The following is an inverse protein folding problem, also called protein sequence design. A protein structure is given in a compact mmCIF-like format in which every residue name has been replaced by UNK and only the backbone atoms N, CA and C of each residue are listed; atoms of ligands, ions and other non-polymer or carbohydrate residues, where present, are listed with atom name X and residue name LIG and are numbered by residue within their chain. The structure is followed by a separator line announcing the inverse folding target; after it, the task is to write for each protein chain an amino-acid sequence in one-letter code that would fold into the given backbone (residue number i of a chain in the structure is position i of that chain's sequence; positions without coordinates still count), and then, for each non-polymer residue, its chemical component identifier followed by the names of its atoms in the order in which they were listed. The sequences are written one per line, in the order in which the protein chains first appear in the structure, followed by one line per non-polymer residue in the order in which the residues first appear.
data_IF_684108769599
#
_entry.id   IF_684108769599
#
_cell.length_a   1.000
_cell.length_b   1.000
_cell.length_c   1.000
_cell.angle_alpha   90.00
_cell.angle_beta   90.00
_cell.angle_gamma   90.00
#
_symmetry.space_group_name_H-M   'P 1'
#
loop_
_entity.id
_entity.type
_entity.pdbx_description
1 polymer ?
#
# COMPACT_ATOMS: atom_id res chain seq x y z
N UNK A 1 17.45 7.73 4.23
CA UNK A 1 16.89 6.74 2.98
C UNK A 1 17.57 5.97 3.00
N UNK A 2 18.98 5.75 2.40
CA UNK A 2 19.73 4.66 1.84
C UNK A 2 19.98 3.16 3.17
N UNK A 3 20.51 3.71 4.46
CA UNK A 3 20.46 3.50 5.46
C UNK A 3 19.26 2.47 6.18
N UNK A 4 17.78 3.17 5.93
CA UNK A 4 17.09 2.27 6.45
C UNK A 4 16.26 1.68 5.22
N UNK A 5 16.05 1.98 4.18
CA UNK A 5 15.22 1.06 2.81
C UNK A 5 15.96 0.61 1.98
N UNK A 6 17.38 0.94 1.62
CA UNK A 6 18.47 0.03 0.77
C UNK A 6 19.55 0.05 1.42
N UNK A 7 19.42 -0.78 2.68
CA UNK A 7 20.61 -1.13 3.41
C UNK A 7 21.61 -2.29 2.11
N UNK A 8 20.78 -2.77 1.17
CA UNK A 8 21.89 -3.56 0.79
C UNK A 8 21.93 -2.75 -0.59
N UNK A 9 23.41 -2.38 -1.30
CA UNK A 9 23.65 -1.73 -2.44
C UNK A 9 22.81 -2.26 -3.10
N UNK A 10 22.52 -3.39 -3.42
CA UNK A 10 21.53 -4.03 -4.60
C UNK A 10 20.38 -3.52 -4.85
N UNK A 11 19.83 -2.86 -3.78
CA UNK A 11 18.57 -2.82 -3.49
C UNK A 11 18.14 -0.74 -3.90
N UNK A 12 19.81 -0.41 -4.74
CA UNK A 12 19.82 1.43 -5.38
C UNK A 12 20.21 1.12 -6.41
N UNK A 13 19.44 2.50 -7.40
CA UNK A 13 19.64 2.85 -8.59
C UNK A 13 19.95 3.77 -8.75
N UNK A 14 21.06 4.44 -9.34
CA UNK A 14 21.21 5.97 -9.21
C UNK A 14 21.44 6.80 -7.73
N UNK A 15 20.48 7.82 -7.76
CA UNK A 15 20.15 8.41 -6.25
C UNK A 15 18.72 7.77 -5.30
N UNK A 16 17.76 6.70 -6.35
CA UNK A 16 16.66 6.06 -5.43
C UNK A 16 17.13 4.47 -4.88
N UNK A 17 15.85 4.01 -5.00
CA UNK A 17 15.86 2.76 -4.38
C UNK A 17 14.60 2.39 -5.40
N UNK A 18 14.99 0.66 -5.99
CA UNK A 18 14.33 -0.10 -6.52
C UNK A 18 14.02 -0.91 -6.05
N UNK A 19 13.09 -0.74 -4.72
CA UNK A 19 12.07 -1.86 -4.21
C UNK A 19 10.48 -2.10 -4.56
N UNK A 20 10.11 -2.67 -4.17
CA UNK A 20 8.47 -3.09 -4.25
C UNK A 20 7.95 -2.64 -2.85
N UNK A 21 7.22 -2.26 -2.51
CA UNK A 21 6.41 -1.26 -0.80
C UNK A 21 6.47 -2.51 -0.13
N UNK A 22 6.08 -3.66 -0.54
CA UNK A 22 6.23 -5.04 1.01
C UNK A 22 7.86 -5.23 1.11
N UNK A 23 8.90 -5.35 0.25
CA UNK A 23 9.67 -5.65 0.74
C UNK A 23 10.17 -3.90 1.56
N UNK A 24 9.92 -3.28 1.07
CA UNK A 24 10.34 -1.66 1.63
C UNK A 24 9.94 -1.84 2.94
N UNK A 25 9.18 -2.53 3.54
CA UNK A 25 8.23 -2.07 4.47
C UNK A 25 8.57 -3.77 5.45
N UNK A 26 9.18 -4.18 5.19
CA UNK A 26 9.19 -5.70 6.07
C UNK A 26 8.54 -6.14 5.97
N UNK A 27 7.31 -6.58 4.59
CA UNK A 27 6.31 -6.95 4.34
C UNK A 27 5.59 -7.17 6.05
N UNK A 28 5.32 -5.89 6.47
CA UNK A 28 4.81 -5.85 7.67
C UNK A 28 3.20 -5.46 7.53
N UNK A 29 2.07 -6.32 7.48
CA UNK A 29 0.67 -5.99 6.55
C UNK A 29 0.22 -4.55 7.23
N UNK A 30 0.22 -4.29 8.48
CA UNK A 30 -0.01 -2.66 9.06
C UNK A 30 0.26 -1.42 8.29
N UNK A 31 2.10 -2.31 8.39
CA UNK A 31 2.58 -0.27 7.77
C UNK A 31 1.93 -0.65 5.59
N UNK A 32 1.99 -1.99 5.81
CA UNK A 32 1.80 -1.67 4.04
C UNK A 32 0.07 -1.33 3.94
N UNK A 33 -0.75 -1.14 4.96
CA UNK A 33 -1.99 -0.73 5.18
C UNK A 33 -2.25 0.63 5.16
N UNK A 34 -1.32 1.02 6.13
CA UNK A 34 -1.05 2.73 6.12
C UNK A 34 -0.87 3.25 5.28
N UNK A 35 -0.16 2.99 4.62
CA UNK A 35 0.87 3.63 3.87
C UNK A 35 -0.31 3.48 2.27
N UNK A 36 -0.61 2.41 2.17
CA UNK A 36 -1.82 2.57 1.18
C UNK A 36 -3.28 3.63 1.32
N UNK A 37 -3.18 3.40 2.79
CA UNK A 37 -4.33 4.00 3.47
C UNK A 37 -3.99 5.51 3.04
N UNK A 38 -3.18 6.07 3.26
CA UNK A 38 -2.65 7.22 3.21
C UNK A 38 -2.17 7.61 1.55
N UNK A 39 -1.98 6.66 0.40
CA UNK A 39 -2.00 6.82 -0.69
C UNK A 39 -3.41 7.18 -1.48
N UNK A 40 -4.60 6.51 -0.71
CA UNK A 40 -5.91 6.97 -1.41
C UNK A 40 -6.62 8.10 -0.68
N UNK A 41 -5.78 8.15 0.43
CA UNK A 41 -6.34 9.36 1.11
C UNK A 41 -5.86 11.11 0.41
N UNK A 42 -5.18 10.73 0.46
CA UNK A 42 -4.49 12.52 0.14
C UNK A 42 -5.12 12.67 -1.68
N UNK A 43 -4.53 14.03 -1.74
CA UNK A 43 -5.47 14.50 -2.60
C UNK A 43 -4.07 14.10 -4.09
N UNK A 44 -4.52 14.22 -5.26
CA UNK A 44 -4.31 13.85 -6.48
C UNK A 44 -4.84 12.24 -6.95
N UNK A 45 -4.07 12.04 -8.18
CA UNK A 45 -4.07 10.51 -8.41
C UNK A 45 -3.20 9.64 -8.00
N UNK A 46 -3.88 8.43 -7.49
CA UNK A 46 -3.00 7.31 -6.46
C UNK A 46 -2.67 6.20 -7.81
N UNK A 47 -1.21 6.03 -7.71
CA UNK A 47 -0.16 5.57 -9.37
C UNK A 47 -0.29 3.83 -8.10
N UNK A 48 -0.85 2.65 -8.09
CA UNK A 48 -0.44 1.74 -8.08
C UNK A 48 0.28 0.68 -8.98
N UNK A 49 1.40 0.66 -8.65
CA UNK A 49 2.57 -0.62 -9.67
C UNK A 49 2.08 -1.89 -9.04
N UNK A 50 1.28 -2.65 -10.49
CA UNK A 50 1.43 -4.15 -10.74
C UNK A 50 2.07 -5.02 -9.23
N UNK A 51 1.21 -5.50 -8.82
CA UNK A 51 1.94 -6.73 -7.45
C UNK A 51 1.25 -6.06 -6.46
N UNK A 52 1.77 -4.87 -6.34
CA UNK A 52 1.69 -3.87 -4.80
C UNK A 52 0.40 -4.48 -3.98
N UNK A 53 -0.75 -4.58 -5.26
CA UNK A 53 -2.07 -5.15 -4.69
C UNK A 53 -2.04 -6.36 -4.00
N UNK A 54 -1.22 -7.31 -4.42
CA UNK A 54 -1.12 -8.18 -3.85
C UNK A 54 0.00 -8.53 -2.65
N UNK A 55 0.92 -7.56 -2.60
CA UNK A 55 2.32 -7.57 -1.93
C UNK A 55 3.25 -8.52 -2.12
N UNK A 56 3.53 -8.56 -3.53
CA UNK A 56 4.72 -8.92 -4.24
C UNK A 56 6.18 -8.60 -4.07
N UNK A 57 7.13 -9.29 -3.53
CA UNK A 57 8.50 -9.21 -3.58
C UNK A 57 9.15 -8.69 -4.74
N UNK A 58 10.48 -8.49 -4.52
CA UNK A 58 11.33 -7.70 -5.76
C UNK A 58 12.31 -8.86 -5.97
N UNK A 59 13.32 -8.62 -7.05
CA UNK A 59 13.97 -9.59 -7.25
C UNK A 59 15.72 -8.40 -7.10
N UNK A 60 16.72 -8.09 -6.37
CA UNK A 60 17.28 -7.04 -6.14
C UNK A 60 18.82 -7.48 -6.97
N UNK A 61 18.85 -8.54 -7.40
CA UNK A 61 20.09 -9.22 -8.08
C UNK A 61 19.66 -8.97 -9.25
N UNK A 62 18.63 -8.80 -9.86
CA UNK A 62 18.45 -8.18 -11.69
C UNK A 62 18.80 -7.07 -11.47
N UNK A 63 19.42 -6.81 -12.53
CA UNK A 63 20.32 -5.40 -13.07
C UNK A 63 19.37 -4.30 -13.44
N UNK A 64 19.53 -2.97 -12.99
CA UNK A 64 18.48 -1.29 -13.44
C UNK A 64 17.47 -2.13 -12.58
N UNK A 65 16.21 -1.59 -13.50
CA UNK A 65 14.51 -1.77 -12.77
C UNK A 65 13.98 -3.36 -12.70
N UNK A 66 14.95 -4.02 -13.25
CA UNK A 66 14.42 -5.28 -13.94
C UNK A 66 14.14 -6.40 -12.59
N UNK A 67 14.49 -5.60 -11.29
CA UNK A 67 14.09 -6.32 -9.92
C UNK A 67 12.54 -6.29 -9.30
N UNK A 68 11.76 -4.88 -9.98
CA UNK A 68 10.45 -4.88 -10.07
C UNK A 68 9.92 -4.91 -11.05
N UNK A 69 10.19 -5.71 -12.10
CA UNK A 69 9.76 -6.16 -13.76
C UNK A 69 9.97 -7.66 -13.34
N UNK A 70 9.85 -7.95 -13.18
CA UNK A 70 9.04 -9.86 -12.52
C UNK A 70 7.58 -10.38 -13.02
N UNK A 71 7.32 -11.04 -13.73
CA UNK A 71 6.42 -11.90 -13.55
C UNK A 71 5.26 -11.45 -12.83
N UNK A 72 4.16 -10.94 -13.00
CA UNK A 72 3.00 -11.20 -12.10
C UNK A 72 2.55 -12.39 -11.88
N UNK A 73 2.74 -12.46 -10.33
CA UNK A 73 1.79 -13.83 -10.06
C UNK A 73 0.43 -14.23 -9.69
N UNK A 74 0.20 -14.98 -10.74
CA UNK A 74 -1.40 -14.86 -10.49
C UNK A 74 -1.81 -15.96 -10.32
N UNK A 75 -1.05 -17.22 -10.06
CA UNK A 75 -1.60 -18.29 -9.36
C UNK A 75 -0.12 -19.17 -8.89
N UNK A 76 -1.01 -20.83 -8.24
CA UNK A 76 0.34 -21.28 -7.67
C UNK A 76 1.14 -22.27 -9.07
N UNK A 77 0.50 -21.64 -10.10
CA UNK A 77 0.89 -22.92 -11.11
C UNK A 77 2.61 -22.26 -11.60
N UNK A 78 2.67 -23.38 -12.52
CA UNK A 78 4.34 -23.24 -13.31
C UNK A 78 4.05 -21.49 -13.69
N UNK A 79 5.67 -20.75 -13.45
CA UNK A 79 5.86 -19.56 -13.66
C UNK A 79 4.75 -18.40 -13.21
N UNK A 80 3.75 -19.14 -11.96
CA UNK A 80 3.35 -17.99 -11.55
C UNK A 80 1.79 -18.06 -12.48
N UNK A 81 1.40 -18.78 -13.01
CA UNK A 81 0.63 -18.39 -14.11
C UNK A 81 0.83 -17.23 -14.91
N UNK A 82 1.96 -16.62 -14.77
CA UNK A 82 1.84 -16.26 -16.21
C UNK A 82 2.27 -16.35 -17.35
N UNK A 83 3.37 -17.54 -17.68
CA UNK A 83 2.94 -18.55 -18.65
C UNK A 83 3.60 -19.48 -18.70
N UNK A 84 3.29 -19.92 -20.05
CA UNK A 84 3.17 -21.57 -20.23
C UNK A 84 4.60 -22.19 -20.49
N UNK A 85 5.28 -20.84 -20.73
CA UNK A 85 6.47 -21.34 -21.65
C UNK A 85 7.51 -22.04 -20.67
N UNK A 86 8.83 -22.63 -20.99
CA UNK A 86 9.89 -23.15 -19.89
C UNK A 86 10.15 -21.70 -19.49
N UNK A 87 10.65 -22.31 -18.06
CA UNK A 87 11.11 -21.20 -16.97
C UNK A 87 12.28 -20.68 -17.59
N UNK A 88 12.96 -21.52 -18.31
CA UNK A 88 14.28 -20.52 -19.07
C UNK A 88 14.12 -19.27 -20.44
N UNK A 89 13.07 -20.02 -20.64
CA UNK A 89 12.23 -18.84 -21.96
C UNK A 89 11.50 -17.31 -21.88
N UNK A 90 11.50 -17.34 -20.30
CA UNK A 90 11.39 -16.26 -19.43
C UNK A 90 12.15 -15.34 -19.31
N UNK A 91 11.58 -13.66 -19.99
CA UNK A 91 12.42 -12.82 -20.30
C UNK A 91 13.11 -12.27 -18.46
N UNK A 92 12.33 -12.25 -17.80
CA UNK A 92 13.02 -11.93 -16.50
C UNK A 92 12.02 -13.36 -15.55
N UNK A 93 12.72 -13.93 -14.50
CA UNK A 93 12.78 -15.02 -13.57
C UNK A 93 11.29 -14.52 -13.05
N UNK A 94 10.64 -15.62 -12.26
CA UNK A 94 9.65 -15.51 -10.79
C UNK A 94 10.31 -15.23 -9.90
N UNK A 95 9.58 -14.95 -8.88
CA UNK A 95 10.16 -14.55 -7.44
C UNK A 95 10.54 -16.03 -6.72
N UNK A 96 11.35 -16.32 -6.33
CA UNK A 96 11.60 -17.60 -5.64
C UNK A 96 11.65 -17.51 -4.14
N UNK A 97 12.14 -16.21 -3.57
CA UNK A 97 12.38 -15.83 -2.41
C UNK A 97 11.30 -16.18 -1.07
N UNK A 98 11.56 -17.09 -0.46
CA UNK A 98 10.45 -18.02 0.63
C UNK A 98 9.51 -16.69 1.15
N UNK A 99 9.51 -16.13 0.76
CA UNK A 99 8.81 -14.53 1.55
C UNK A 99 7.93 -14.07 1.26
N UNK A 100 8.39 -14.37 -0.57
CA UNK A 100 7.44 -13.84 -1.35
C UNK A 100 7.08 -14.88 -2.63
N UNK A 101 7.26 -15.82 -2.47
CA UNK A 101 7.14 -17.33 -3.51
C UNK A 101 5.53 -17.32 -3.74
N UNK A 102 5.05 -16.99 -5.27
CA UNK A 102 4.36 -17.04 -6.23
C UNK A 102 3.25 -18.23 -5.98
N UNK A 103 3.93 -19.47 -4.85
CA UNK A 103 2.76 -20.44 -4.30
C UNK A 103 2.16 -19.92 -3.08
N UNK A 104 2.36 -18.96 -2.30
CA UNK A 104 2.08 -18.16 -0.96
C UNK A 104 1.38 -16.36 -1.62
N UNK A 105 2.00 -15.97 -2.68
CA UNK A 105 1.34 -14.50 -2.63
C UNK A 105 1.01 -14.38 -3.89
N UNK A 106 -0.05 -15.06 -4.61
CA UNK A 106 -0.78 -14.82 -5.92
C UNK A 106 -1.89 -13.99 -5.70
N UNK A 107 -2.47 -13.75 -6.82
CA UNK A 107 -3.51 -12.99 -6.99
C UNK A 107 -4.71 -14.11 -6.65
N UNK A 108 -5.05 -15.35 -7.19
CA UNK A 108 -5.98 -16.54 -7.09
C UNK A 108 -6.12 -16.54 -5.69
N UNK A 109 -4.96 -16.97 -4.70
CA UNK A 109 -5.03 -17.21 -3.02
C UNK A 109 -5.41 -16.08 -2.34
N UNK A 110 -5.52 -15.15 -2.85
CA UNK A 110 -6.09 -13.58 -2.43
C UNK A 110 -7.29 -13.82 -2.64
N UNK A 111 -7.71 -13.76 -3.79
CA UNK A 111 -9.33 -13.72 -4.14
C UNK A 111 -10.15 -14.73 -3.55
N UNK A 112 -9.69 -15.57 -2.93
CA UNK A 112 -10.54 -16.73 -2.20
C UNK A 112 -10.66 -16.39 -0.59
N UNK A 113 -9.79 -15.30 -0.27
CA UNK A 113 -9.41 -14.74 0.76
C UNK A 113 -9.90 -13.59 1.12
N UNK A 114 -11.13 -12.68 2.17
CA UNK A 114 -12.08 -11.46 1.37
C UNK A 114 -11.18 -10.79 2.61
N UNK A 115 -10.36 -10.95 3.27
CA UNK A 115 -9.63 -10.61 4.10
C UNK A 115 -8.04 -9.86 3.98
N UNK A 116 -8.04 -10.80 2.63
CA UNK A 116 -6.32 -10.57 2.25
C UNK A 116 -5.89 -8.68 1.84
N UNK A 117 -4.76 -8.54 1.50
CA UNK A 117 -4.82 -7.32 1.03
C UNK A 117 -5.36 -6.89 -0.38
N UNK A 118 -5.34 -7.85 -1.73
CA UNK A 118 -5.68 -7.43 -2.57
C UNK A 118 -7.56 -7.29 -2.10
N UNK A 119 -8.24 -7.79 -1.45
CA UNK A 119 -9.66 -7.43 -0.75
C UNK A 119 -9.53 -5.82 -0.24
N UNK A 120 -8.33 -5.90 0.54
CA UNK A 120 -8.35 -4.47 1.43
C UNK A 120 -8.33 -3.39 0.56
N UNK A 121 -7.27 -3.94 -0.97
CA UNK A 121 -7.15 -2.45 -1.82
C UNK A 121 -8.42 -2.25 -2.54
N UNK A 122 -9.21 -3.35 -3.03
CA UNK A 122 -10.71 -3.35 -3.35
C UNK A 122 -11.20 -2.20 -2.61
N UNK A 123 -11.42 -2.19 -1.53
CA UNK A 123 -12.33 -2.00 -0.82
C UNK A 123 -11.82 -0.13 -0.42
N UNK A 124 -10.65 0.13 -0.30
CA UNK A 124 -10.06 1.55 -0.41
C UNK A 124 -10.39 1.91 -1.76
N UNK A 125 -10.46 1.66 -2.89
CA UNK A 125 -10.52 2.16 -4.19
C UNK A 125 -12.06 2.47 -4.43
N UNK A 126 -12.71 1.10 -4.01
CA UNK A 126 -14.19 1.45 -4.35
C UNK A 126 -14.63 2.58 -3.07
N UNK A 127 -14.24 3.03 -2.06
CA UNK A 127 -14.23 4.40 -0.92
C UNK A 127 -13.65 5.74 -1.51
N UNK A 128 -12.63 5.33 -2.30
CA UNK A 128 -12.41 7.01 -2.78
C UNK A 128 -13.49 7.38 -4.12
N UNK A 129 -13.81 6.01 -5.04
CA UNK A 129 -14.74 6.08 -5.95
C UNK A 129 -15.87 6.76 -5.52
N UNK A 130 -16.72 6.13 -4.33
CA UNK A 130 -17.63 6.31 -3.48
C UNK A 130 -17.94 7.72 -2.78
N UNK A 131 -16.62 8.22 -2.04
CA UNK A 131 -16.69 9.62 -1.47
C UNK A 131 -15.93 10.59 -1.90
N UNK A 132 -16.40 11.35 -2.71
CA UNK A 132 -16.09 12.68 -3.74
C UNK A 132 -14.80 13.47 -2.75
N UNK A 133 -14.89 13.61 -1.89
CA UNK A 133 -13.85 14.19 -0.49
C UNK A 133 -12.55 13.82 -0.67
N UNK A 134 -12.65 12.22 -1.09
CA UNK A 134 -11.09 11.89 -0.91
C UNK A 134 -10.74 11.85 -2.55
N UNK A 135 -11.28 11.81 -3.57
CA UNK A 135 -10.83 12.13 -5.23
C UNK A 135 -10.64 13.98 -5.64
N UNK A 136 -11.62 14.88 -5.11
CA UNK A 136 -11.86 15.77 -5.26
C UNK A 136 -11.45 16.94 -4.79
N UNK A 137 -11.45 16.50 -3.29
CA UNK A 137 -11.87 17.37 -2.03
C UNK A 137 -10.71 18.20 -1.79
N UNK A 138 -10.69 19.33 -0.73
CA UNK A 138 -9.50 19.62 -0.49
C UNK A 138 -9.05 18.97 0.62
N UNK A 139 -7.76 19.76 0.99
CA UNK A 139 -7.01 18.98 2.28
C UNK A 139 -6.79 20.18 3.29
N UNK A 140 -6.92 19.96 4.55
CA UNK A 140 -6.86 20.79 5.56
C UNK A 140 -5.56 19.93 6.73
N UNK A 141 -4.58 20.23 7.07
CA UNK A 141 -4.15 19.41 8.30
C UNK A 141 -5.22 19.95 9.25
N UNK A 142 -4.97 19.04 10.79
CA UNK A 142 -5.46 19.67 11.60
C UNK A 142 -4.37 19.65 12.49
N UNK A 143 -3.44 19.94 13.15
CA UNK A 143 -3.19 20.65 14.33
C UNK A 143 -2.95 19.42 15.46
N UNK A 144 -1.87 18.46 15.79
CA UNK A 144 -1.97 17.98 17.59
C UNK A 144 -0.49 17.92 17.70
N UNK A 145 -0.49 17.72 19.10
CA UNK A 145 0.87 17.85 19.80
C UNK A 145 1.23 16.84 19.76
N UNK A 146 0.61 15.45 19.16
CA UNK A 146 1.65 14.24 19.07
C UNK A 146 2.08 14.27 17.36
N UNK A 147 3.49 14.82 17.45
CA UNK A 147 4.23 14.08 16.35
C UNK A 147 4.13 13.37 15.57
N UNK A 148 3.57 12.27 16.28
CA UNK A 148 3.58 10.49 15.56
C UNK A 148 1.92 10.51 15.30
N UNK A 149 1.25 11.63 14.86
CA UNK A 149 -0.22 11.38 14.78
C UNK A 149 -0.02 12.40 13.59
N UNK A 150 -0.79 11.52 12.29
CA UNK A 150 -0.61 12.42 11.07
C UNK A 150 -2.53 12.55 11.26
N UNK A 151 -2.76 14.04 11.24
CA UNK A 151 -4.19 14.36 10.85
C UNK A 151 -4.46 15.09 9.69
N UNK A 152 -5.70 15.18 9.09
CA UNK A 152 -6.27 15.93 8.09
C UNK A 152 -7.95 15.90 7.96
N UNK A 153 -8.40 16.91 7.28
CA UNK A 153 -9.30 16.75 6.99
C UNK A 153 -9.89 16.50 5.05
N UNK A 154 -10.23 15.88 4.73
CA UNK A 154 -10.91 15.67 3.21
C UNK A 154 -12.08 16.47 3.12
N UNK A 155 -12.65 17.92 2.29
CA UNK A 155 -14.29 18.47 2.69
C UNK A 155 -13.79 18.11 0.49
N UNK A 156 -15.34 17.83 0.45
CA UNK A 156 -15.74 18.58 -1.14
C UNK A 156 -17.37 18.30 -0.41
N UNK A 157 -17.97 19.57 -1.20
CA UNK A 157 -19.65 19.84 -0.80
C UNK A 157 -19.60 19.42 0.80
N UNK A 158 -20.49 18.49 0.72
CA UNK A 158 -21.02 18.39 2.46
C UNK A 158 -20.37 17.28 2.83
N UNK A 159 -19.58 16.25 2.05
CA UNK A 159 -19.06 15.74 2.36
C UNK A 159 -17.29 16.11 3.40
N UNK A 160 -17.48 15.31 4.27
CA UNK A 160 -16.24 15.93 5.15
C UNK A 160 -15.92 14.35 5.68
N UNK A 161 -14.31 14.20 5.37
CA UNK A 161 -13.60 12.43 6.16
C UNK A 161 -12.58 13.07 6.72
N UNK A 162 -12.38 13.03 7.92
CA UNK A 162 -11.23 13.05 8.61
C UNK A 162 -10.31 11.93 8.77
N UNK A 163 -9.36 12.05 8.62
CA UNK A 163 -8.11 10.87 8.73
C UNK A 163 -7.17 11.31 9.62
N UNK A 164 -7.06 9.94 10.38
CA UNK A 164 -6.40 9.91 11.38
C UNK A 164 -5.31 8.62 10.85
N UNK A 165 -3.56 8.73 11.33
CA UNK A 165 -3.02 8.12 10.94
C UNK A 165 -1.70 7.95 11.89
N UNK A 166 -1.71 7.04 12.87
CA UNK A 166 -0.91 6.54 13.60
C UNK A 166 0.45 6.01 12.80
N UNK A 167 1.87 7.14 12.60
CA UNK A 167 2.84 6.96 12.15
C UNK A 167 3.88 6.13 12.79
N UNK A 168 3.88 5.52 14.11
CA UNK A 168 4.56 4.79 15.56
C UNK A 168 3.87 3.87 14.93
N UNK A 169 5.01 2.68 15.41
CA UNK A 169 5.08 1.76 15.62
C UNK A 169 4.64 0.97 17.53
N UNK A 170 3.73 2.71 18.15
CA UNK A 170 3.51 1.73 19.41
C UNK A 170 1.73 2.60 19.39
N UNK A 171 1.00 2.47 19.94
CA UNK A 171 -0.27 2.81 20.43
C UNK A 171 0.49 4.32 20.64
N UNK A 172 -0.33 5.42 20.42
CA UNK A 172 -0.63 7.02 20.73
C UNK A 172 -1.65 7.15 21.28
N UNK A 173 -1.93 8.15 22.25
CA UNK A 173 -2.97 9.16 22.43
C UNK A 173 -3.05 10.57 22.26
N UNK A 174 -3.81 10.87 21.79
CA UNK A 174 -3.77 12.61 21.28
C UNK A 174 -4.92 12.95 21.30
N UNK A 175 -5.02 14.55 21.13
CA UNK A 175 -6.53 14.78 21.30
C UNK A 175 -6.44 16.33 19.90
N UNK A 176 -7.73 16.04 19.43
CA UNK A 176 -7.70 16.97 18.40
C UNK A 176 -9.16 18.01 18.49
N UNK A 177 -8.93 19.26 18.88
CA UNK A 177 -10.07 20.48 18.53
C UNK A 177 -10.97 19.74 17.66
N UNK A 178 -12.10 19.26 17.55
CA UNK A 178 -13.15 19.30 16.70
C UNK A 178 -14.89 20.49 16.62
N UNK A 179 -13.93 20.89 17.65
CA UNK A 179 -15.13 21.87 17.60
C UNK A 179 -16.01 22.50 17.13
N UNK A 180 -15.64 23.02 15.49
CA UNK A 180 -16.04 23.44 14.39
C UNK A 180 -17.22 22.04 13.70
N UNK A 181 -17.02 20.93 14.37
CA UNK A 181 -17.65 19.81 13.81
C UNK A 181 -19.12 19.29 14.77
N UNK A 182 -19.07 20.43 15.64
CA UNK A 182 -20.12 19.68 16.86
C UNK A 182 -21.50 19.51 16.37
N UNK A 183 -21.83 18.70 17.01
CA UNK A 183 -23.28 17.66 16.38
C UNK A 183 -23.26 17.34 15.38
N UNK A 184 -22.03 17.28 14.57
CA UNK A 184 -22.05 15.36 13.46
C UNK A 184 -21.47 14.74 14.36
N UNK A 185 -22.25 13.72 13.50
CA UNK A 185 -22.21 11.76 14.02
C UNK A 185 -20.70 12.12 13.33
N UNK A 186 -20.12 11.41 13.55
CA UNK A 186 -18.68 10.52 12.89
C UNK A 186 -18.79 9.11 12.21
N UNK A 187 -18.65 8.54 11.38
CA UNK A 187 -18.99 6.75 10.81
C UNK A 187 -17.97 6.91 10.24
N UNK A 188 -17.32 5.53 10.76
CA UNK A 188 -16.55 5.11 10.60
C UNK A 188 -16.15 4.30 9.14
N UNK A 189 -15.22 4.69 7.98
CA UNK A 189 -15.66 4.28 6.52
C UNK A 189 -14.28 3.25 6.06
N UNK A 190 -13.27 3.10 7.23
CA UNK A 190 -12.13 1.86 6.61
C UNK A 190 -12.69 0.48 7.34
N UNK A 191 -13.94 0.24 7.68
CA UNK A 191 -14.44 -0.73 8.67
C UNK A 191 -13.11 -1.33 9.69
N UNK A 192 -13.43 -1.32 10.88
CA UNK A 192 -12.68 -1.98 11.91
C UNK A 192 -12.75 -3.18 11.62
N UNK A 193 -11.89 -4.04 11.63
CA UNK A 193 -11.67 -5.17 11.42
C UNK A 193 -11.62 -6.05 12.53
#
# INVERSE_FOLDING_TARGET
MWRTYAKDVQARINLGIRRRLAPLLENHPGRIHLMNGLLFSFPGTPIVYYGDEIGMGDNIWLGDRNGVRTPMQWSSDRNAGFSRANPQQLFFPVIIDPQYHYEQVNVEAQQSNQYSLLWWMKRLIAMRKRYKALGRGTMEFLHTENRKILTYVRRHEDEIILVVANLSRLVQCFELDLTQYRGMVPVELSGGT
#
